data_IF_434929250020
#
_entry.id   IF_434929250020
#
_cell.length_a   1.000
_cell.length_b   1.000
_cell.length_c   1.000
_cell.angle_alpha   90.00
_cell.angle_beta   90.00
_cell.angle_gamma   90.00
#
_symmetry.space_group_name_H-M   'P 1'
#
loop_
_entity.id
_entity.type
_entity.pdbx_description
1 polymer ?
#
# COMPACT_ATOMS: atom_id res chain seq x y z
N UNK A 1 18.13 -25.51 34.97
CA UNK A 1 17.14 -25.08 36.08
C UNK A 1 16.31 -26.19 35.76
N UNK A 2 15.02 -25.36 37.03
CA UNK A 2 13.65 -26.71 36.98
C UNK A 2 12.69 -26.71 36.49
N UNK A 3 12.82 -25.89 35.36
CA UNK A 3 11.13 -25.47 34.95
C UNK A 3 11.52 -26.34 33.50
N UNK A 4 10.41 -27.64 33.30
CA UNK A 4 9.79 -28.58 32.53
C UNK A 4 9.75 -27.26 30.43
N UNK A 5 10.61 -28.58 30.12
CA UNK A 5 9.90 -27.84 28.36
C UNK A 5 8.61 -27.65 28.04
N UNK A 6 7.83 -28.00 28.59
CA UNK A 6 6.17 -28.07 28.02
C UNK A 6 5.92 -26.70 28.98
N UNK A 7 6.17 -26.04 30.37
CA UNK A 7 5.84 -24.55 30.63
C UNK A 7 6.63 -23.43 30.30
N UNK A 8 7.76 -24.35 29.87
CA UNK A 8 8.40 -23.14 28.96
C UNK A 8 8.07 -22.88 27.19
N UNK A 9 7.26 -24.02 26.70
CA UNK A 9 6.27 -23.82 25.30
C UNK A 9 5.00 -23.55 25.56
N UNK A 10 4.42 -22.83 27.09
CA UNK A 10 2.96 -22.57 27.05
C UNK A 10 3.27 -21.05 27.28
N UNK A 11 4.98 -20.55 27.80
CA UNK A 11 4.71 -19.07 27.64
C UNK A 11 5.26 -18.83 26.57
N UNK A 12 5.98 -19.63 25.40
CA UNK A 12 6.84 -19.11 24.42
C UNK A 12 5.80 -18.20 23.34
N UNK A 13 4.88 -18.12 23.49
CA UNK A 13 3.59 -17.56 22.56
C UNK A 13 3.92 -15.96 23.13
N UNK A 14 3.54 -16.41 24.38
CA UNK A 14 3.25 -14.78 25.64
C UNK A 14 4.90 -14.08 25.57
N UNK A 15 5.92 -14.38 25.77
CA UNK A 15 7.56 -14.35 25.61
C UNK A 15 7.28 -13.60 23.96
N UNK A 16 7.02 -14.22 23.02
CA UNK A 16 7.26 -13.79 21.51
C UNK A 16 6.34 -12.60 21.35
N UNK A 17 4.94 -12.67 21.44
CA UNK A 17 4.16 -11.29 21.54
C UNK A 17 4.60 -10.31 22.64
N UNK A 18 5.54 -10.20 23.81
CA UNK A 18 6.26 -9.33 24.41
C UNK A 18 4.98 -8.95 25.70
N UNK A 19 4.15 -9.70 26.18
CA UNK A 19 3.04 -9.02 26.97
C UNK A 19 3.17 -9.82 28.01
N UNK A 20 4.10 -11.05 28.54
CA UNK A 20 4.72 -11.96 29.44
C UNK A 20 5.35 -10.68 30.29
N UNK A 21 4.99 -11.17 31.72
CA UNK A 21 5.69 -9.91 33.00
C UNK A 21 7.33 -10.55 32.73
N UNK A 22 8.06 -9.68 33.31
CA UNK A 22 9.68 -9.80 33.45
C UNK A 22 10.07 -11.00 33.97
N UNK A 23 9.53 -11.27 34.98
CA UNK A 23 10.12 -12.62 35.46
C UNK A 23 9.66 -13.72 34.60
N UNK A 24 8.44 -14.24 34.13
CA UNK A 24 8.51 -15.22 33.27
C UNK A 24 8.94 -14.61 32.14
N UNK A 25 9.45 -13.99 31.55
CA UNK A 25 10.43 -13.82 30.13
C UNK A 25 12.03 -13.79 30.99
N UNK A 26 12.71 -13.63 31.74
CA UNK A 26 13.53 -14.23 32.50
C UNK A 26 13.87 -15.43 32.36
N UNK A 27 12.71 -16.63 33.08
CA UNK A 27 12.61 -17.84 32.95
C UNK A 27 12.84 -18.35 31.88
N UNK A 28 12.13 -17.37 30.51
CA UNK A 28 12.57 -18.28 29.03
C UNK A 28 13.45 -17.60 28.55
N UNK A 29 14.42 -16.73 28.57
CA UNK A 29 15.40 -16.71 28.50
C UNK A 29 16.45 -17.47 29.03
N UNK A 30 16.66 -17.68 30.37
CA UNK A 30 17.66 -18.38 31.05
C UNK A 30 17.00 -19.79 29.97
N UNK A 31 15.81 -20.46 30.25
CA UNK A 31 15.69 -21.65 29.73
C UNK A 31 16.03 -21.88 28.17
N UNK A 32 15.59 -21.09 27.44
CA UNK A 32 16.49 -20.76 26.08
C UNK A 32 17.57 -20.99 25.60
N UNK A 33 18.36 -20.35 26.68
CA UNK A 33 19.82 -20.48 26.78
C UNK A 33 20.76 -21.71 26.80
N UNK A 34 20.01 -22.91 27.24
CA UNK A 34 20.42 -24.16 26.97
C UNK A 34 19.86 -24.89 26.24
N UNK A 35 18.43 -24.98 26.21
CA UNK A 35 17.61 -25.94 25.28
C UNK A 35 17.26 -25.63 24.39
N UNK A 36 18.07 -26.82 23.14
CA UNK A 36 18.01 -26.34 21.76
C UNK A 36 16.43 -26.65 21.53
N UNK A 37 15.67 -27.38 22.14
CA UNK A 37 14.24 -27.88 21.60
C UNK A 37 13.59 -26.17 21.62
N UNK A 38 13.27 -25.65 22.88
CA UNK A 38 12.67 -24.67 23.21
C UNK A 38 13.12 -23.55 22.01
N UNK A 39 14.58 -23.44 21.72
CA UNK A 39 15.31 -22.26 21.02
C UNK A 39 14.46 -22.48 19.72
N UNK A 40 14.65 -23.47 19.28
CA UNK A 40 14.09 -23.89 17.57
C UNK A 40 12.28 -23.56 17.85
N UNK A 41 11.65 -23.88 18.59
CA UNK A 41 10.21 -23.52 18.17
C UNK A 41 9.90 -22.12 18.57
N UNK A 42 10.80 -21.06 19.43
CA UNK A 42 10.96 -20.24 18.86
C UNK A 42 11.41 -19.29 18.15
N UNK A 43 12.49 -19.53 17.14
CA UNK A 43 12.66 -19.58 15.96
C UNK A 43 11.39 -19.39 14.67
N UNK A 44 11.36 -20.90 15.21
CA UNK A 44 9.91 -21.09 14.11
C UNK A 44 8.70 -20.12 14.05
N UNK A 45 8.50 -19.80 15.12
CA UNK A 45 7.35 -18.41 15.16
C UNK A 45 7.58 -17.39 14.76
N UNK A 46 9.19 -16.96 14.84
CA UNK A 46 9.80 -15.62 13.78
C UNK A 46 9.86 -15.81 12.42
N UNK A 47 10.62 -16.97 12.16
CA UNK A 47 10.06 -17.34 10.61
C UNK A 47 8.43 -17.40 9.77
N UNK A 48 8.07 -17.98 10.80
CA UNK A 48 6.07 -17.75 10.54
C UNK A 48 5.59 -16.47 10.26
N UNK A 49 6.19 -14.97 10.94
CA UNK A 49 6.03 -13.52 10.93
C UNK A 49 6.52 -13.17 9.85
N UNK A 50 7.72 -13.55 9.44
CA UNK A 50 8.19 -12.75 8.04
C UNK A 50 7.42 -13.43 7.43
N UNK A 51 7.41 -14.39 6.74
CA UNK A 51 7.09 -15.38 5.69
C UNK A 51 5.22 -14.62 5.43
N UNK A 52 4.72 -14.18 6.46
CA UNK A 52 3.29 -13.95 6.07
C UNK A 52 3.42 -12.34 6.18
N UNK A 53 3.74 -11.79 6.95
CA UNK A 53 3.82 -10.31 6.44
C UNK A 53 4.68 -9.89 5.23
N UNK A 54 5.68 -10.77 4.71
CA UNK A 54 6.31 -10.15 3.61
C UNK A 54 5.35 -10.57 2.21
N UNK A 55 4.78 -11.48 2.34
CA UNK A 55 4.13 -11.73 1.41
C UNK A 55 2.65 -11.12 1.24
N UNK A 56 1.99 -10.72 2.52
CA UNK A 56 0.95 -10.10 2.79
C UNK A 56 1.02 -8.35 1.96
N UNK A 57 2.21 -7.88 2.70
CA UNK A 57 2.47 -6.32 2.00
C UNK A 57 2.49 -6.32 0.61
N UNK A 58 3.10 -7.28 0.06
CA UNK A 58 3.35 -7.05 -1.81
C UNK A 58 2.22 -7.35 -2.08
N UNK A 59 1.03 -8.45 -1.74
CA UNK A 59 0.15 -8.43 -2.29
C UNK A 59 -1.17 -7.03 -2.41
N UNK A 60 -0.49 -6.17 -1.44
CA UNK A 60 -1.70 -5.39 -1.14
C UNK A 60 -0.97 -4.19 -1.41
N UNK A 61 0.46 -4.07 -1.95
CA UNK A 61 0.90 -3.28 -2.26
C UNK A 61 0.81 -3.10 -4.39
N UNK A 62 0.22 -4.73 -4.13
CA UNK A 62 0.36 -4.91 -5.75
C UNK A 62 -1.44 -4.22 -6.24
N UNK A 63 -2.25 -4.69 -5.00
CA UNK A 63 -3.79 -4.09 -4.91
C UNK A 63 -3.80 -2.51 -5.27
N UNK A 64 -3.40 -1.87 -4.41
CA UNK A 64 -3.23 -0.33 -4.50
C UNK A 64 -2.76 0.16 -5.40
N UNK A 65 -1.23 -0.21 -6.12
CA UNK A 65 -0.98 0.07 -7.50
C UNK A 65 -1.59 -0.06 -8.65
N UNK A 66 -2.82 -1.60 -9.00
CA UNK A 66 -3.43 -1.72 -9.53
C UNK A 66 -4.61 -0.66 -9.89
N UNK A 67 -5.21 -0.35 -8.59
CA UNK A 67 -6.53 0.60 -8.60
C UNK A 67 -5.64 2.05 -9.20
N UNK A 68 -4.32 2.41 -8.57
CA UNK A 68 -4.11 3.74 -8.60
C UNK A 68 -3.62 3.79 -10.22
N UNK A 69 -3.06 3.06 -10.99
CA UNK A 69 -2.89 2.93 -12.20
C UNK A 69 -4.32 2.59 -13.23
N UNK A 70 -5.51 2.57 -12.36
CA UNK A 70 -6.70 2.37 -13.29
C UNK A 70 -7.34 4.04 -13.45
N UNK A 71 -7.06 4.63 -11.97
CA UNK A 71 -7.47 5.78 -11.75
C UNK A 71 -6.89 6.78 -12.67
N UNK A 72 -5.38 7.03 -13.20
CA UNK A 72 -4.73 8.22 -13.56
C UNK A 72 -5.30 7.61 -15.03
N UNK A 73 -5.74 6.37 -15.91
CA UNK A 73 -6.05 6.48 -16.77
C UNK A 73 -7.16 7.08 -16.94
N UNK A 74 -8.39 6.53 -16.21
CA UNK A 74 -9.82 7.22 -16.28
C UNK A 74 -9.81 9.00 -16.19
N UNK A 75 -8.50 9.55 -15.47
CA UNK A 75 -8.80 10.63 -15.58
C UNK A 75 -7.96 11.52 -17.05
N UNK A 76 -6.50 10.70 -17.36
CA UNK A 76 -6.52 11.66 -18.69
C UNK A 76 -7.34 11.43 -19.52
N UNK A 77 -7.93 10.03 -19.85
CA UNK A 77 -9.09 9.96 -21.18
C UNK A 77 -10.07 11.70 -20.86
N UNK A 78 -10.75 11.83 -19.67
CA UNK A 78 -11.48 13.21 -19.19
C UNK A 78 -10.77 14.46 -19.67
N UNK A 79 -9.20 14.69 -19.35
CA UNK A 79 -8.57 15.77 -19.86
C UNK A 79 -8.57 15.81 -20.99
N UNK A 80 -8.29 14.77 -22.01
CA UNK A 80 -8.09 15.24 -23.60
C UNK A 80 -9.53 15.12 -24.18
N UNK A 81 -10.46 14.40 -23.69
CA UNK A 81 -12.08 15.02 -24.22
C UNK A 81 -12.44 16.67 -23.68
N UNK A 82 -11.88 17.13 -22.52
CA UNK A 82 -12.12 18.51 -22.71
C UNK A 82 -11.02 19.58 -23.46
N UNK A 83 -9.94 19.18 -23.55
CA UNK A 83 -9.13 19.86 -24.33
C UNK A 83 -9.54 20.10 -26.14
N UNK A 84 -10.17 18.91 -26.21
CA UNK A 84 -10.46 18.64 -27.45
C UNK A 84 -11.79 19.65 -27.86
N UNK A 85 -12.83 19.87 -26.53
CA UNK A 85 -14.19 20.43 -26.91
C UNK A 85 -14.04 22.07 -26.74
N UNK A 86 -12.66 22.65 -25.84
CA UNK A 86 -12.69 23.51 -25.37
C UNK A 86 -11.98 24.60 -26.87
N UNK A 87 -10.93 23.59 -27.73
CA UNK A 87 -9.96 24.09 -28.79
C UNK A 87 -11.49 24.21 -29.96
N UNK A 88 -12.29 23.23 -30.13
CA UNK A 88 -12.95 23.07 -31.28
C UNK A 88 -13.91 24.30 -30.81
N UNK A 89 -14.57 25.19 -29.75
CA UNK A 89 -15.03 26.05 -29.45
C UNK A 89 -14.46 26.90 -29.56
N UNK A 90 -13.20 27.34 -29.75
CA UNK A 90 -12.10 28.47 -29.68
C UNK A 90 -12.10 28.78 -31.13
N UNK A 91 -11.78 27.81 -31.94
CA UNK A 91 -11.88 27.70 -33.27
C UNK A 91 -12.99 28.86 -33.74
N UNK A 92 -14.36 27.84 -33.53
CA UNK A 92 -15.91 28.14 -33.67
C UNK A 92 -16.10 30.03 -33.46
N UNK A 93 -15.13 30.40 -32.33
CA UNK A 93 -15.54 31.40 -32.02
C UNK A 93 -14.40 32.59 -33.02
N UNK A 94 -13.28 32.31 -33.52
CA UNK A 94 -12.65 32.85 -34.43
C UNK A 94 -12.89 32.88 -35.55
N UNK A 95 -13.66 31.84 -36.15
CA UNK A 95 -13.80 31.73 -37.81
C UNK A 95 -15.67 32.81 -37.32
N UNK A 96 -16.54 32.55 -36.39
CA UNK A 96 -17.44 33.21 -36.39
C UNK A 96 -16.83 34.96 -36.42
N UNK A 97 -16.32 35.51 -35.32
CA UNK A 97 -15.61 36.49 -35.58
C UNK A 97 -14.88 37.30 -36.56
N UNK A 98 -14.00 36.24 -37.47
CA UNK A 98 -13.55 36.80 -38.67
C UNK A 98 -14.91 36.72 -39.96
N UNK A 99 -15.44 35.83 -40.09
CA UNK A 99 -17.18 35.85 -40.56
C UNK A 99 -17.64 37.28 -40.82
N UNK A 100 -17.86 37.68 -38.95
CA UNK A 100 -18.49 38.75 -38.98
C UNK A 100 -17.51 40.28 -39.11
N UNK A 101 -16.30 40.14 -38.99
CA UNK A 101 -15.60 41.31 -39.51
C UNK A 101 -15.52 41.57 -40.85
N UNK A 102 -15.65 40.18 -41.58
CA UNK A 102 -15.53 40.82 -43.06
C UNK A 102 -16.82 40.99 -43.40
N UNK A 103 -18.19 40.77 -42.79
CA UNK A 103 -19.25 41.22 -43.06
C UNK A 103 -19.21 43.07 -42.43
N UNK A 104 -18.81 43.38 -41.48
CA UNK A 104 -18.53 44.81 -41.37
C UNK A 104 -17.83 45.86 -42.27
N UNK A 105 -16.62 44.78 -42.38
CA UNK A 105 -15.74 45.64 -44.11
C UNK A 105 -16.67 45.44 -45.03
N UNK A 106 -17.25 44.70 -45.26
CA UNK A 106 -18.19 44.84 -46.79
C UNK A 106 -19.36 45.80 -46.50
N UNK A 107 -19.80 46.42 -45.50
CA UNK A 107 -21.15 46.95 -44.80
C UNK A 107 -20.85 48.33 -44.42
N UNK A 108 -19.48 48.94 -44.67
CA UNK A 108 -19.16 50.15 -44.70
C UNK A 108 -18.62 50.86 -45.36
N UNK A 109 -19.34 51.53 -46.69
CA UNK A 109 -18.10 52.27 -47.64
C UNK A 109 -17.46 53.35 -46.96
#
# INVERSE_FOLDING_TARGET
MKISCEVIRDLLPLYHDGVCSEESKELVEEHVAYCEECRAELAFMDENLQASHATENLKEAEAVKKMAKKWKQSKWLSLLRGVGIGLGVMVLLLLFLSLFMDFKFTVTP
#
